data_IF_780096556543
#
_entry.id   IF_780096556543
#
_cell.length_a   1.000
_cell.length_b   1.000
_cell.length_c   1.000
_cell.angle_alpha   90.00
_cell.angle_beta   90.00
_cell.angle_gamma   90.00
#
_symmetry.space_group_name_H-M   'P 1'
#
loop_
_entity.id
_entity.type
_entity.pdbx_description
1 polymer ?
#
# COMPACT_ATOMS: atom_id res chain seq x y z
N UNK A 1 -2.81 40.77 -12.26
CA UNK A 1 -3.15 41.23 -10.83
C UNK A 1 -4.17 41.15 -10.91
N UNK A 2 -5.47 40.24 -10.86
CA UNK A 2 -6.57 40.55 -10.35
C UNK A 2 -7.59 39.44 -10.31
N UNK A 3 -7.25 39.44 -8.62
CA UNK A 3 -7.72 38.60 -7.96
C UNK A 3 -8.27 38.68 -6.70
N UNK A 4 -8.54 40.31 -6.59
CA UNK A 4 -8.57 41.03 -5.46
C UNK A 4 -10.31 40.95 -4.56
N UNK A 5 -10.98 40.64 -5.31
CA UNK A 5 -12.55 41.05 -5.03
C UNK A 5 -13.24 39.67 -4.72
N UNK A 6 -12.80 38.51 -5.13
CA UNK A 6 -13.64 37.23 -4.28
C UNK A 6 -13.50 37.19 -2.91
N UNK A 7 -12.01 36.92 -2.36
CA UNK A 7 -12.11 36.82 -0.88
C UNK A 7 -12.80 37.52 0.12
N UNK A 8 -13.02 38.39 0.09
CA UNK A 8 -14.02 39.73 0.73
C UNK A 8 -15.50 39.15 0.01
N UNK A 9 -15.83 38.89 -0.54
CA UNK A 9 -17.25 38.21 -1.11
C UNK A 9 -17.55 36.99 -0.59
N UNK A 10 -16.68 36.29 -0.32
CA UNK A 10 -16.96 35.13 0.21
C UNK A 10 -17.27 34.89 1.71
N UNK A 11 -16.38 36.25 2.20
CA UNK A 11 -16.86 35.99 3.83
C UNK A 11 -17.90 36.84 4.30
N UNK A 12 -18.50 37.24 3.35
CA UNK A 12 -19.77 38.35 3.16
C UNK A 12 -20.75 37.53 3.26
N UNK A 13 -20.82 36.85 1.91
CA UNK A 13 -21.63 35.78 1.61
C UNK A 13 -21.70 34.12 2.67
N UNK A 14 -20.66 33.78 3.66
CA UNK A 14 -20.91 33.12 4.17
C UNK A 14 -20.94 32.11 3.52
N UNK A 15 -20.45 32.19 2.69
CA UNK A 15 -20.20 30.67 1.27
C UNK A 15 -19.21 29.61 2.16
N UNK A 16 -19.70 28.85 2.79
CA UNK A 16 -19.32 27.75 2.64
C UNK A 16 -18.81 27.10 1.96
N UNK A 17 -17.67 26.60 1.78
CA UNK A 17 -17.12 25.54 0.46
C UNK A 17 -18.30 24.15 0.60
N UNK A 18 -18.79 24.09 -0.28
CA UNK A 18 -20.00 23.17 -0.67
C UNK A 18 -19.03 21.59 -0.16
N UNK A 19 -19.23 21.27 1.24
CA UNK A 19 -18.09 19.97 2.36
C UNK A 19 -18.73 18.84 0.47
N UNK A 20 -17.33 18.99 0.07
CA UNK A 20 -16.72 17.81 -0.84
C UNK A 20 -16.93 16.49 -0.01
N UNK A 21 -17.99 15.52 0.74
CA UNK A 21 -17.27 14.17 0.76
C UNK A 21 -16.57 13.69 -0.12
N UNK A 22 -14.96 13.99 -0.02
CA UNK A 22 -13.69 13.10 -0.29
C UNK A 22 -13.88 11.85 1.17
N UNK A 23 -13.96 10.52 -0.07
CA UNK A 23 -13.46 9.37 0.43
C UNK A 23 -12.13 9.55 1.93
N UNK A 24 -12.17 8.59 2.90
CA UNK A 24 -10.92 8.77 3.63
C UNK A 24 -10.01 7.86 2.85
N UNK A 25 -8.57 8.11 2.94
CA UNK A 25 -7.66 7.20 2.28
C UNK A 25 -7.94 5.72 2.53
N UNK A 26 -8.11 4.87 3.74
CA UNK A 26 -8.33 3.92 3.76
C UNK A 26 -9.95 3.37 3.27
N UNK A 27 -10.81 4.29 3.43
CA UNK A 27 -11.94 3.83 2.57
C UNK A 27 -11.51 4.00 0.49
N UNK A 28 -10.62 4.65 0.29
CA UNK A 28 -10.02 4.82 -0.90
C UNK A 28 -9.03 3.38 -1.46
N UNK A 29 -8.91 3.01 -0.68
CA UNK A 29 -7.58 1.77 -0.50
C UNK A 29 -8.54 0.31 -0.26
N UNK A 30 -9.42 0.31 0.54
CA UNK A 30 -10.46 -0.18 0.38
C UNK A 30 -11.52 -0.76 -0.78
N UNK A 31 -11.91 0.43 -1.30
CA UNK A 31 -12.42 0.39 -2.70
C UNK A 31 -11.52 -0.31 -4.18
N UNK A 32 -10.37 -0.14 -3.97
CA UNK A 32 -9.45 -0.01 -5.25
C UNK A 32 -8.77 -1.48 -4.88
N UNK A 33 -8.52 -2.23 -3.86
CA UNK A 33 -8.31 -3.06 -3.63
C UNK A 33 -9.27 -4.61 -3.43
N UNK A 34 -10.79 -4.09 -3.54
CA UNK A 34 -12.09 -4.61 -3.33
C UNK A 34 -11.75 -5.02 -4.87
N UNK A 35 -12.11 -3.73 -5.40
CA UNK A 35 -11.97 -3.98 -7.23
C UNK A 35 -10.88 -5.03 -7.62
N UNK A 36 -9.70 -5.22 -7.39
CA UNK A 36 -9.07 -6.01 -7.84
C UNK A 36 -9.45 -7.32 -7.11
N UNK A 37 -9.46 -7.61 -5.58
CA UNK A 37 -10.25 -8.64 -5.33
C UNK A 37 -11.74 -9.53 -6.32
N UNK A 38 -12.56 -8.63 -6.76
CA UNK A 38 -13.56 -8.91 -7.24
C UNK A 38 -12.95 -9.59 -8.96
N UNK A 39 -12.25 -8.89 -9.17
CA UNK A 39 -11.42 -9.35 -10.66
C UNK A 39 -10.32 -10.54 -10.52
N UNK A 40 -9.77 -11.26 -9.13
CA UNK A 40 -9.23 -11.82 -8.51
C UNK A 40 -10.27 -13.63 -8.67
N UNK A 41 -11.79 -13.02 -7.97
CA UNK A 41 -12.26 -13.97 -8.32
C UNK A 41 -13.47 -14.50 -9.52
N UNK A 42 -13.12 -13.65 -10.15
CA UNK A 42 -13.72 -13.42 -11.24
C UNK A 42 -12.57 -14.34 -12.52
N UNK A 43 -11.71 -14.15 -12.25
CA UNK A 43 -10.56 -14.81 -12.74
C UNK A 43 -10.61 -16.71 -12.45
N UNK A 44 -10.62 -16.54 -10.98
CA UNK A 44 -11.07 -18.07 -10.71
C UNK A 44 -12.12 -19.15 -11.26
N UNK A 45 -13.14 -18.31 -11.32
CA UNK A 45 -14.57 -18.71 -12.21
C UNK A 45 -14.16 -19.07 -13.46
N UNK A 46 -13.60 -18.19 -14.55
CA UNK A 46 -13.81 -18.43 -15.40
C UNK A 46 -12.16 -19.89 -15.91
N UNK A 47 -11.52 -19.57 -14.90
CA UNK A 47 -10.58 -20.94 -15.42
C UNK A 47 -9.02 -20.06 -15.70
N UNK A 48 -8.89 -19.68 -14.00
CA UNK A 48 -7.25 -18.90 -14.03
C UNK A 48 -6.11 -19.70 -14.78
N UNK A 49 -5.09 -19.23 -15.27
CA UNK A 49 -4.23 -19.87 -16.42
C UNK A 49 -2.87 -19.63 -14.53
N UNK A 50 -2.87 -19.31 -13.80
CA UNK A 50 -2.20 -19.91 -12.21
C UNK A 50 -2.33 -20.95 -11.85
N UNK A 51 -2.01 -21.83 -11.53
CA UNK A 51 -1.55 -22.58 -10.41
C UNK A 51 -2.69 -22.78 -9.03
N UNK A 52 -3.45 -23.45 -8.48
CA UNK A 52 -4.59 -23.15 -7.36
C UNK A 52 -4.17 -22.69 -6.67
N UNK A 53 -2.48 -23.45 -5.79
CA UNK A 53 -1.94 -22.65 -5.26
C UNK A 53 -1.72 -21.22 -4.54
N UNK A 54 -0.78 -20.61 -6.07
CA UNK A 54 -0.79 -19.40 -6.36
C UNK A 54 -2.03 -18.43 -6.48
N UNK A 55 -2.92 -18.72 -6.99
CA UNK A 55 -4.61 -18.02 -6.92
C UNK A 55 -4.78 -17.63 -5.40
N UNK A 56 -5.13 -18.92 -4.75
CA UNK A 56 -5.47 -19.21 -3.38
C UNK A 56 -4.56 -18.09 -2.55
N UNK A 57 -3.34 -17.93 -2.51
CA UNK A 57 -2.40 -17.10 -2.13
C UNK A 57 -2.56 -15.54 -2.36
N UNK A 58 -2.71 -15.21 -3.39
CA UNK A 58 -3.56 -13.96 -3.88
C UNK A 58 -4.53 -13.62 -3.64
N UNK A 59 -5.54 -14.62 -4.10
CA UNK A 59 -6.75 -13.84 -2.82
C UNK A 59 -6.91 -13.39 -1.58
N UNK A 60 -6.34 -14.65 -0.88
CA UNK A 60 -5.72 -14.52 0.79
C UNK A 60 -5.38 -12.77 1.11
N UNK A 61 -3.96 -13.13 0.12
CA UNK A 61 -3.20 -11.44 0.65
C UNK A 61 -4.41 -10.34 0.05
N UNK A 62 -5.08 -10.42 -0.65
CA UNK A 62 -5.70 -9.20 -1.39
C UNK A 62 -7.36 -8.88 0.10
N UNK A 63 -7.90 -10.18 0.12
CA UNK A 63 -8.75 -10.41 1.66
C UNK A 63 -8.11 -9.36 2.56
N UNK A 64 -7.24 -10.05 3.14
CA UNK A 64 -6.10 -9.00 3.96
C UNK A 64 -6.52 -7.67 3.80
N UNK A 65 -5.73 -7.58 2.61
CA UNK A 65 -5.66 -5.81 2.41
C UNK A 65 -6.73 -4.73 2.90
N UNK A 66 -7.76 -5.69 1.85
CA UNK A 66 -9.28 -5.34 2.05
C UNK A 66 -9.49 -4.71 3.07
N UNK A 67 -9.99 -6.22 4.02
CA UNK A 67 -9.96 -6.11 5.66
C UNK A 67 -9.72 -5.35 6.57
N UNK A 68 -8.46 -4.73 6.04
CA UNK A 68 -7.30 -4.38 7.38
C UNK A 68 -8.13 -2.90 6.95
N UNK A 69 -7.94 -2.22 5.84
CA UNK A 69 -8.27 -0.51 5.32
C UNK A 69 -9.60 -0.46 5.81
N UNK A 70 -10.47 -1.43 5.82
CA UNK A 70 -12.00 -1.64 5.97
C UNK A 70 -12.22 -1.17 7.62
N UNK A 71 -11.76 -2.08 8.02
CA UNK A 71 -11.37 -2.17 9.62
C UNK A 71 -10.60 -0.86 10.16
N UNK A 72 -9.71 -0.30 9.29
CA UNK A 72 -9.30 0.89 9.65
C UNK A 72 -9.75 2.10 9.50
N UNK A 73 -10.53 2.14 8.34
CA UNK A 73 -11.81 2.66 7.56
C UNK A 73 -12.75 3.31 9.09
N UNK A 74 -13.65 2.10 9.52
CA UNK A 74 -14.66 1.82 10.45
C UNK A 74 -14.44 2.20 12.09
N UNK A 75 -13.16 1.70 12.56
CA UNK A 75 -12.93 1.47 14.00
C UNK A 75 -11.17 2.08 14.28
N UNK A 76 -11.09 3.21 13.17
CA UNK A 76 -10.02 4.26 13.43
C UNK A 76 -8.78 3.84 13.77
N UNK A 77 -7.71 4.22 14.95
CA UNK A 77 -6.22 4.57 15.02
C UNK A 77 -5.73 3.07 15.26
N UNK A 78 -6.67 2.32 16.75
CA UNK A 78 -6.24 1.13 16.67
C UNK A 78 -5.74 -0.12 15.69
N UNK A 79 -6.21 -0.57 14.53
CA UNK A 79 -6.43 -1.23 13.62
C UNK A 79 -5.33 -0.33 12.60
N UNK A 80 -5.35 1.15 12.48
CA UNK A 80 -3.59 1.40 12.53
C UNK A 80 -2.31 1.44 12.73
N UNK A 81 -2.75 1.46 14.19
CA UNK A 81 -1.17 0.78 15.57
C UNK A 81 -0.72 -0.47 15.50
N UNK A 82 -1.69 -1.56 14.97
CA UNK A 82 -1.57 -2.60 14.37
C UNK A 82 -0.56 -3.12 13.17
N UNK A 83 -1.43 -2.18 12.61
CA UNK A 83 -0.47 -2.65 10.95
C UNK A 83 0.78 -1.38 10.88
N UNK A 84 1.03 -0.24 11.57
CA UNK A 84 2.15 0.21 11.63
C UNK A 84 2.99 -0.67 12.65
N UNK A 85 2.73 -1.38 13.64
CA UNK A 85 3.90 -2.26 14.26
C UNK A 85 4.14 -3.13 13.35
N UNK A 86 3.42 -4.29 11.98
CA UNK A 86 3.70 -5.50 10.93
C UNK A 86 4.32 -4.11 9.99
N UNK A 87 4.20 -3.55 9.78
CA UNK A 87 4.77 -2.58 8.59
C UNK A 87 6.58 -2.20 8.80
N UNK A 88 6.86 -1.90 10.29
CA UNK A 88 7.66 -1.77 10.92
C UNK A 88 8.75 -2.64 10.90
N UNK A 89 8.10 -4.70 11.34
CA UNK A 89 8.75 -5.64 11.56
C UNK A 89 9.07 -5.63 10.00
N UNK A 90 7.54 -5.90 9.31
CA UNK A 90 8.34 -5.77 7.50
C UNK A 90 9.82 -5.12 7.14
N UNK A 91 9.83 -4.07 7.29
CA UNK A 91 10.94 -3.32 7.49
C UNK A 91 12.41 -3.46 7.66
N UNK A 92 12.43 -3.77 8.84
CA UNK A 92 13.30 -4.76 9.57
C UNK A 92 13.80 -6.17 8.60
N UNK A 93 12.93 -6.68 8.32
CA UNK A 93 13.01 -8.13 7.41
C UNK A 93 13.71 -7.75 6.24
N UNK A 94 13.15 -6.76 5.68
CA UNK A 94 14.00 -6.05 4.21
C UNK A 94 15.45 -6.21 4.63
N UNK A 95 15.93 -5.45 5.47
CA UNK A 95 17.26 -4.92 6.00
C UNK A 95 17.90 -6.40 6.45
N UNK A 96 17.53 -7.31 7.09
CA UNK A 96 18.16 -8.53 7.24
C UNK A 96 18.03 -9.29 5.66
N UNK A 97 17.85 -9.39 4.88
CA UNK A 97 17.30 -9.33 3.24
C UNK A 97 18.36 -9.10 2.91
N UNK A 98 18.53 -7.54 2.85
CA UNK A 98 19.96 -7.54 2.28
C UNK A 98 20.91 -7.83 2.73
N UNK A 99 21.13 -8.01 3.67
CA UNK A 99 22.28 -8.23 4.60
C UNK A 99 23.04 -9.65 3.67
N UNK A 100 21.58 -10.53 3.82
CA UNK A 100 21.92 -12.34 3.16
C UNK A 100 22.36 -12.12 1.91
N UNK A 101 21.92 -10.89 1.08
CA UNK A 101 22.48 -11.27 -0.56
C UNK A 101 23.92 -10.64 -0.48
N UNK A 102 24.36 -9.20 0.79
CA UNK A 102 25.36 -9.02 0.23
C UNK A 102 26.60 -10.22 0.70
N UNK A 103 26.14 -10.88 1.90
CA UNK A 103 27.30 -12.23 2.29
C UNK A 103 27.15 -12.94 1.38
N UNK A 104 26.30 -12.94 0.57
CA UNK A 104 26.14 -14.65 -0.70
C UNK A 104 27.14 -13.94 -2.16
N UNK A 105 27.18 -12.51 -2.07
CA UNK A 105 28.25 -11.72 -3.40
C UNK A 105 29.31 -11.74 -2.76
N UNK A 106 29.99 -11.44 -1.68
CA UNK A 106 30.78 -11.64 -0.75
C UNK A 106 31.67 -12.53 -0.90
N UNK A 107 30.68 -14.03 -0.91
CA UNK A 107 31.11 -15.13 -0.60
C UNK A 107 31.26 -15.58 -2.95
N UNK A 108 31.45 -14.97 -3.45
CA UNK A 108 31.35 -15.00 -4.92
C UNK A 108 30.25 -15.97 -5.30
N UNK A 109 28.84 -15.87 -4.48
CA UNK A 109 27.46 -16.98 -5.08
C UNK A 109 27.10 -15.78 -6.06
N UNK A 110 27.19 -14.59 -5.98
CA UNK A 110 26.27 -13.97 -6.64
C UNK A 110 26.96 -12.75 -7.04
N UNK A 111 26.67 -12.63 -8.70
CA UNK A 111 27.48 -11.68 -9.67
C UNK A 111 26.98 -10.29 -9.30
N UNK A 112 27.26 -8.90 -9.86
CA UNK A 112 26.94 -7.94 -9.58
C UNK A 112 25.88 -7.78 -9.91
N UNK A 113 25.75 -8.67 -11.32
CA UNK A 113 24.07 -8.08 -12.11
C UNK A 113 22.97 -8.79 -11.31
N UNK A 114 23.29 -9.11 -10.80
CA UNK A 114 22.13 -10.43 -10.13
C UNK A 114 21.87 -9.63 -8.49
N UNK A 115 23.18 -9.37 -8.01
CA UNK A 115 23.25 -8.03 -6.82
C UNK A 115 22.52 -7.12 -7.24
N UNK A 116 23.05 -6.07 -7.84
CA UNK A 116 21.97 -4.79 -8.21
C UNK A 116 20.73 -5.12 -8.61
N UNK A 117 19.93 -6.23 -9.19
CA UNK A 117 18.89 -6.38 -9.47
C UNK A 117 18.09 -6.81 -8.08
N UNK A 118 18.43 -7.49 -7.42
CA UNK A 118 17.69 -7.79 -5.93
C UNK A 118 17.40 -6.79 -4.83
N UNK A 119 18.82 -6.01 -5.24
CA UNK A 119 18.98 -4.84 -4.08
C UNK A 119 17.93 -3.48 -4.88
N UNK A 120 17.84 -3.45 -6.16
CA UNK A 120 16.89 -2.55 -6.80
C UNK A 120 15.04 -2.99 -6.53
N UNK A 121 14.96 -4.33 -5.99
CA UNK A 121 14.04 -5.13 -5.93
C UNK A 121 13.86 -4.59 -4.15
N UNK A 122 14.17 -5.03 -3.39
CA UNK A 122 14.65 -4.72 -1.71
C UNK A 122 14.74 -3.21 -1.54
N UNK A 123 15.16 -2.17 -2.19
CA UNK A 123 14.70 -1.14 -2.61
C UNK A 123 13.26 0.08 -2.65
N UNK A 124 12.80 -0.36 -3.37
CA UNK A 124 11.84 -0.63 -3.89
C UNK A 124 10.29 -1.02 -2.99
N UNK A 125 10.50 -2.68 -2.55
CA UNK A 125 10.00 -2.36 -0.54
C UNK A 125 10.05 -1.47 0.36
N UNK A 126 11.24 -1.32 0.65
CA UNK A 126 11.53 -0.38 1.50
C UNK A 126 10.84 0.89 1.75
N UNK A 127 11.04 2.10 0.58
CA UNK A 127 10.33 2.94 0.16
C UNK A 127 9.05 2.94 -0.09
N UNK A 128 8.25 1.81 -0.47
CA UNK A 128 6.83 1.19 -0.01
C UNK A 128 6.25 1.15 1.50
N UNK A 129 6.82 0.27 1.99
CA UNK A 129 6.92 0.26 3.32
C UNK A 129 7.10 2.02 4.50
N UNK A 130 8.23 2.61 3.91
CA UNK A 130 8.51 3.88 4.38
C UNK A 130 7.38 5.13 4.31
N UNK A 131 6.46 4.84 3.02
CA UNK A 131 5.39 5.54 2.60
C UNK A 131 4.05 4.98 3.57
N UNK A 132 4.24 3.69 3.11
CA UNK A 132 3.06 3.09 4.65
C UNK A 132 2.75 3.44 5.51
N UNK A 133 4.37 4.03 6.50
CA UNK A 133 4.12 4.14 7.55
C UNK A 133 4.35 5.51 7.74
N UNK A 134 4.84 6.58 7.11
CA UNK A 134 4.41 8.16 7.26
C UNK A 134 2.91 8.25 7.59
N UNK A 135 2.83 10.06 8.30
CA UNK A 135 1.25 9.89 8.99
C UNK A 135 0.42 10.83 8.23
#
# INVERSE_FOLDING_TARGET
>A
MQGGTLAPLIRVLKLRPAARHTMSEHAVRAHTFGAALAELDAREQRGSSLERASLDRLLAEYRSRVAFNESAHRDGAEPAGVRARMLRVELELVGVSRDALLDLHRDGRVDDTVLHRIESELDFEELRLQRLLEP
#
